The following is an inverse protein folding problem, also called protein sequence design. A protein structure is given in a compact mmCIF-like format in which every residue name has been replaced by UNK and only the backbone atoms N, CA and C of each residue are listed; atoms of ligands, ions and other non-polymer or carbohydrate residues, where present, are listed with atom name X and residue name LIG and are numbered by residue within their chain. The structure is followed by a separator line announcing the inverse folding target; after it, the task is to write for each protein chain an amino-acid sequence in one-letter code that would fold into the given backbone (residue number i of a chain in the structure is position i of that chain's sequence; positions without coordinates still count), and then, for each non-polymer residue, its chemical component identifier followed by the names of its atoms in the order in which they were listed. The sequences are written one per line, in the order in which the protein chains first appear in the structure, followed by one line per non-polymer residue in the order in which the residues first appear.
data_IF_246175830937
#
_entry.id   IF_246175830937
#
_cell.length_a   1.000
_cell.length_b   1.000
_cell.length_c   1.000
_cell.angle_alpha   90.00
_cell.angle_beta   90.00
_cell.angle_gamma   90.00
#
_symmetry.space_group_name_H-M   'P 1'
#
loop_
_entity.id
_entity.type
_entity.pdbx_description
1 polymer ?
#
# COMPACT_ATOMS: atom_id res chain seq x y z
N UNK A 1 -13.08 7.94 -10.93
CA UNK A 1 -12.75 9.03 -9.97
C UNK A 1 -11.48 8.60 -8.96
N UNK A 2 -10.50 8.82 -9.74
CA UNK A 2 -8.81 8.86 -8.48
C UNK A 2 -9.37 9.90 -7.77
N UNK A 3 -8.95 9.50 -6.18
CA UNK A 3 -8.32 10.39 -5.34
C UNK A 3 -6.99 9.64 -5.05
N UNK A 4 -6.18 10.10 -5.54
CA UNK A 4 -4.82 9.71 -4.75
C UNK A 4 -4.32 11.31 -4.11
N UNK A 5 -4.00 11.25 -3.31
CA UNK A 5 -3.56 12.29 -2.58
C UNK A 5 -2.48 12.59 -2.64
N UNK A 6 -2.26 14.13 -2.98
CA UNK A 6 -1.09 15.17 -3.01
C UNK A 6 -0.06 15.04 -1.36
N UNK A 7 0.68 14.17 -1.35
CA UNK A 7 1.52 13.98 0.25
C UNK A 7 2.74 14.40 0.35
N UNK A 8 3.40 15.22 1.40
CA UNK A 8 4.69 15.51 1.56
C UNK A 8 4.98 14.66 2.63
N UNK A 9 6.39 13.93 2.75
CA UNK A 9 7.09 13.46 3.75
C UNK A 9 8.04 14.28 4.19
N UNK A 10 8.24 15.13 4.94
CA UNK A 10 9.15 15.85 5.72
C UNK A 10 10.40 15.29 5.93
N UNK A 11 10.56 14.14 6.33
CA UNK A 11 12.03 13.31 6.63
C UNK A 11 12.34 13.38 5.18
N UNK A 12 11.87 12.66 4.17
CA UNK A 12 12.24 12.43 2.97
C UNK A 12 12.16 13.64 1.66
N UNK A 13 11.79 15.10 2.29
CA UNK A 13 11.43 16.07 1.57
C UNK A 13 11.20 15.80 0.07
N UNK A 14 10.20 14.35 -0.28
CA UNK A 14 9.58 14.04 -1.29
C UNK A 14 8.01 14.51 -1.24
N UNK A 15 7.33 14.43 -2.58
CA UNK A 15 5.93 14.52 -2.51
C UNK A 15 5.44 13.09 -3.12
N UNK A 16 4.59 12.78 -2.53
CA UNK A 16 3.58 10.77 -3.35
C UNK A 16 2.46 11.73 -4.29
N UNK A 17 2.49 10.55 -5.17
CA UNK A 17 0.94 10.88 -5.52
C UNK A 17 0.69 9.50 -5.85
N UNK A 18 0.14 9.04 -5.01
CA UNK A 18 -0.11 6.92 -5.56
C UNK A 18 1.54 6.24 -5.50
N UNK A 19 1.48 5.51 -6.87
CA UNK A 19 2.70 5.20 -6.42
C UNK A 19 3.86 5.98 -6.82
N UNK A 20 3.89 7.03 -7.63
CA UNK A 20 5.37 8.15 -7.94
C UNK A 20 5.37 9.14 -6.74
N UNK A 21 6.33 9.52 -6.83
CA UNK A 21 7.55 10.38 -6.09
C UNK A 21 7.77 11.14 -6.74
N UNK A 22 7.76 12.41 -6.51
CA UNK A 22 8.71 13.91 -6.38
C UNK A 22 9.34 14.44 -5.63
N UNK A 23 10.77 14.40 -6.41
CA UNK A 23 11.83 15.02 -5.71
C UNK A 23 12.44 16.18 -6.27
N UNK A 24 12.82 17.55 -5.70
CA UNK A 24 13.53 18.64 -6.72
C UNK A 24 15.00 18.15 -7.16
N UNK A 25 15.46 18.71 -8.04
CA UNK A 25 16.08 18.51 -8.89
C UNK A 25 17.56 18.26 -8.15
N UNK A 26 18.00 19.06 -6.88
CA UNK A 26 19.21 18.68 -6.42
C UNK A 26 18.88 18.08 -5.16
N UNK A 27 17.79 16.97 -4.83
CA UNK A 27 17.91 16.18 -3.48
C UNK A 27 19.10 15.00 -4.37
N UNK A 28 19.60 14.84 -3.19
CA UNK A 28 20.42 13.78 -3.82
C UNK A 28 19.40 12.41 -3.55
N UNK A 29 19.60 11.51 -5.25
CA UNK A 29 18.71 10.21 -4.80
C UNK A 29 19.65 9.23 -3.18
N UNK A 30 18.32 9.51 -2.54
CA UNK A 30 19.14 8.51 -1.48
C UNK A 30 19.61 7.10 -1.31
N UNK A 31 19.31 6.49 -2.47
CA UNK A 31 19.23 4.99 -2.92
C UNK A 31 19.18 4.70 -4.44
N UNK A 32 19.72 3.65 -5.36
CA UNK A 32 18.96 3.23 -6.05
C UNK A 32 18.04 2.31 -6.01
N UNK A 33 16.73 3.17 -6.73
CA UNK A 33 15.40 2.41 -7.11
C UNK A 33 15.79 0.86 -7.10
N UNK A 34 15.50 0.05 -6.29
CA UNK A 34 15.06 -1.30 -6.06
C UNK A 34 14.53 -1.78 -6.68
N UNK A 35 14.70 -2.70 -8.04
CA UNK A 35 13.34 -3.17 -8.80
C UNK A 35 12.86 -3.92 -7.98
N UNK A 36 11.12 -3.73 -8.68
CA UNK A 36 9.98 -4.80 -7.46
C UNK A 36 9.90 -5.88 -7.39
N UNK A 37 10.05 -6.38 -5.92
CA UNK A 37 10.24 -8.17 -6.38
C UNK A 37 8.70 -8.30 -6.93
N UNK A 38 8.89 -9.41 -7.91
CA UNK A 38 7.47 -9.97 -7.78
C UNK A 38 6.19 -9.95 -7.00
N UNK A 39 6.73 -10.75 -5.81
CA UNK A 39 5.61 -10.49 -4.58
C UNK A 39 5.09 -9.25 -4.55
N UNK A 40 6.03 -8.31 -4.74
CA UNK A 40 4.98 -7.15 -4.04
C UNK A 40 4.93 -6.34 -5.33
N UNK A 41 4.98 -6.40 -6.64
CA UNK A 41 4.30 -5.91 -7.78
C UNK A 41 2.90 -6.41 -7.72
N UNK A 42 2.70 -8.37 -7.54
CA UNK A 42 1.29 -8.84 -7.79
C UNK A 42 0.50 -8.25 -6.37
N UNK A 43 0.94 -7.46 -5.95
CA UNK A 43 -0.04 -6.96 -4.87
C UNK A 43 -0.45 -5.60 -4.99
N UNK A 44 -0.37 -5.07 -6.00
CA UNK A 44 -0.46 -3.66 -6.93
C UNK A 44 -2.02 -3.89 -7.27
N UNK A 45 -2.64 -2.98 -6.45
CA UNK A 45 -4.07 -3.11 -6.82
C UNK A 45 -5.02 -2.32 -6.32
N UNK A 46 -6.30 -2.41 -6.51
CA UNK A 46 -7.45 -1.81 -5.38
C UNK A 46 -8.42 -2.82 -4.94
N UNK A 47 -8.61 -3.04 -3.90
CA UNK A 47 -9.32 -3.76 -2.39
C UNK A 47 -10.16 -3.06 -2.39
N UNK A 48 -11.56 -3.94 -1.93
CA UNK A 48 -12.64 -3.53 -1.27
C UNK A 48 -13.38 -4.50 -0.39
N UNK A 49 -13.86 -3.89 0.67
CA UNK A 49 -14.81 -4.66 1.84
C UNK A 49 -16.00 -4.25 1.46
N UNK A 50 -16.98 -5.08 1.95
CA UNK A 50 -18.81 -4.30 2.44
C UNK A 50 -18.81 -3.79 3.72
N UNK A 51 -17.75 -3.70 4.26
CA UNK A 51 -17.06 -3.22 5.59
C UNK A 51 -16.78 -1.29 5.69
N UNK A 52 -18.24 -0.89 5.88
CA UNK A 52 -18.73 0.45 5.51
C UNK A 52 -17.38 1.80 6.24
N UNK A 53 -17.26 1.25 7.25
CA UNK A 53 -16.00 1.99 7.96
C UNK A 53 -14.60 2.20 7.28
N UNK A 54 -14.22 1.27 6.43
CA UNK A 54 -13.31 1.47 5.67
C UNK A 54 -12.99 0.41 4.34
N UNK A 55 -14.00 1.21 3.63
CA UNK A 55 -14.88 0.15 2.50
C UNK A 55 -13.56 -0.19 1.43
N UNK A 56 -12.67 0.88 1.08
CA UNK A 56 -11.57 0.43 -0.33
C UNK A 56 -10.22 0.88 0.18
N UNK A 57 -9.23 0.24 0.14
CA UNK A 57 -7.49 0.58 0.02
C UNK A 57 -6.97 0.50 -1.44
N UNK A 58 -6.25 1.06 -1.38
CA UNK A 58 -5.11 0.20 -2.77
C UNK A 58 -3.63 -0.12 -2.33
N UNK A 59 -2.96 -0.85 -2.79
CA UNK A 59 -1.76 -0.72 -2.89
C UNK A 59 -1.02 -0.57 -3.75
N UNK A 60 -0.12 0.10 -3.72
CA UNK A 60 0.93 0.85 -5.05
C UNK A 60 2.44 0.62 -4.77
N UNK A 61 3.44 0.77 -5.51
CA UNK A 61 4.71 0.75 -5.29
C UNK A 61 5.61 1.95 -5.05
N UNK A 62 6.08 2.05 -4.72
CA UNK A 62 7.30 3.24 -4.69
C UNK A 62 8.53 2.97 -3.93
N UNK A 63 9.36 3.17 -4.79
CA UNK A 63 10.76 2.60 -5.11
C UNK A 63 10.83 0.86 -4.79
N UNK A 64 9.81 0.85 -5.15
CA UNK A 64 9.71 -1.14 -5.18
C UNK A 64 9.52 -1.68 -4.08
N UNK A 65 9.05 -0.69 -3.13
CA UNK A 65 8.34 -1.00 -1.46
C UNK A 65 6.99 -0.88 -1.70
N UNK A 66 6.04 -1.78 -1.30
CA UNK A 66 4.47 -2.07 -0.92
C UNK A 66 3.72 -0.62 -0.38
N UNK A 67 2.79 0.31 -0.47
CA UNK A 67 2.42 0.66 0.48
C UNK A 67 0.81 0.64 0.60
N UNK A 68 -0.32 0.73 1.43
CA UNK A 68 -1.48 0.65 1.52
C UNK A 68 -1.86 2.42 1.69
N UNK A 69 -2.68 2.45 0.73
CA UNK A 69 -3.24 3.68 0.72
C UNK A 69 -4.79 3.86 0.90
N UNK A 70 -5.41 4.40 2.27
CA UNK A 70 -6.84 4.61 2.65
C UNK A 70 -7.56 5.86 1.61
N UNK A 71 -7.90 5.68 0.20
CA UNK A 71 -8.29 7.23 0.72
C UNK A 71 -9.51 7.45 1.03
N UNK A 72 -9.78 6.94 2.07
CA UNK A 72 -11.12 7.36 3.01
C UNK A 72 -11.67 5.91 4.01
N UNK A 73 -13.17 6.67 4.32
CA UNK A 73 -13.30 5.82 5.30
C UNK A 73 -14.55 6.96 6.49
N UNK A 74 -15.48 6.21 7.66
CA UNK A 74 -15.69 7.21 8.37
C UNK A 74 -14.69 7.79 9.46
N UNK A 75 -13.68 7.10 9.86
CA UNK A 75 -12.66 7.12 10.67
C UNK A 75 -11.72 8.04 9.93
N UNK A 76 -11.81 8.85 8.73
CA UNK A 76 -10.82 9.67 8.03
C UNK A 76 -10.14 9.42 7.46
N UNK A 77 -8.99 9.61 6.50
CA UNK A 77 -8.11 9.15 5.83
C UNK A 77 -7.16 8.77 6.54
N UNK A 78 -6.56 7.28 6.85
CA UNK A 78 -5.05 6.91 7.12
C UNK A 78 -4.21 7.10 6.61
N UNK A 79 -3.05 7.71 7.05
CA UNK A 79 -1.72 7.90 6.32
C UNK A 79 -1.53 6.86 5.34
N UNK A 80 -1.03 7.28 4.34
CA UNK A 80 0.06 6.44 3.67
C UNK A 80 1.29 5.48 4.04
N UNK A 81 0.57 3.77 4.54
CA UNK A 81 1.15 2.66 5.40
C UNK A 81 2.39 2.23 4.44
N UNK A 82 3.49 1.86 4.99
CA UNK A 82 4.42 0.69 4.00
C UNK A 82 3.77 -0.38 4.77
N UNK A 83 3.69 -1.18 3.45
CA UNK A 83 3.38 -3.12 3.96
C UNK A 83 5.13 -3.73 4.22
N UNK A 84 5.51 -3.40 5.36
CA UNK A 84 6.53 -4.63 5.77
C UNK A 84 6.26 -6.18 5.96
N UNK A 85 7.05 -6.93 4.99
CA UNK A 85 6.82 -8.41 5.08
C UNK A 85 7.60 -9.02 6.37
N UNK A 86 6.34 -9.31 7.36
CA UNK A 86 6.96 -10.72 8.09
C UNK A 86 6.74 -11.78 8.18
N UNK A 87 6.10 -12.27 7.17
CA UNK A 87 6.45 -13.86 7.02
C UNK A 87 5.59 -14.14 5.83
N UNK A 88 5.34 -15.59 5.26
CA UNK A 88 4.78 -15.69 4.10
C UNK A 88 3.48 -15.48 3.65
N UNK A 89 2.97 -14.72 2.86
CA UNK A 89 1.44 -14.01 2.75
C UNK A 89 1.26 -13.21 3.69
N UNK A 90 2.08 -12.47 4.64
CA UNK A 90 1.77 -11.69 6.04
C UNK A 90 2.46 -10.06 5.90
N UNK A 91 2.17 -9.60 6.11
CA UNK A 91 2.84 -8.15 6.35
C UNK A 91 1.95 -7.45 7.03
N UNK A 92 3.13 -6.58 8.14
CA UNK A 92 2.88 -5.83 8.76
C UNK A 92 2.30 -4.27 8.04
N UNK A 93 0.71 -3.74 8.49
CA UNK A 93 0.69 -1.95 8.03
C UNK A 93 1.52 -1.60 9.15
N UNK A 94 2.14 -0.47 8.36
CA UNK A 94 3.17 0.98 8.99
C UNK A 94 4.81 0.08 9.36
N UNK A 95 5.67 0.98 9.12
CA UNK A 95 7.21 0.81 9.70
C UNK A 95 7.20 0.01 10.92
N UNK A 96 6.88 0.97 11.94
CA UNK A 96 7.38 0.72 13.63
C UNK A 96 6.82 -0.64 13.77
N UNK A 97 7.46 -1.20 14.18
CA UNK A 97 7.77 -2.89 14.66
C UNK A 97 6.62 -3.02 15.77
N UNK A 98 6.52 -2.20 16.55
CA UNK A 98 5.33 -2.37 17.76
C UNK A 98 3.76 -2.15 17.26
N UNK A 99 3.80 -1.86 15.79
CA UNK A 99 2.14 -1.69 15.08
C UNK A 99 1.80 -3.28 15.17
N UNK A 100 0.40 -3.58 15.50
CA UNK A 100 -0.25 -4.44 15.90
C UNK A 100 -1.07 -4.69 14.24
N UNK A 101 -1.34 -3.71 13.75
CA UNK A 101 -2.35 -4.42 12.52
C UNK A 101 -1.50 -5.17 11.11
N UNK A 102 -2.13 -5.75 10.26
CA UNK A 102 -1.73 -7.05 9.44
C UNK A 102 -2.44 -7.21 8.44
N UNK A 103 -1.75 -7.08 7.58
CA UNK A 103 -2.37 -7.66 6.18
C UNK A 103 -1.88 -9.41 5.87
N UNK A 104 -2.89 -9.75 5.54
CA UNK A 104 -2.67 -11.24 5.53
C UNK A 104 -3.21 -11.66 4.05
N UNK A 105 -2.23 -12.08 2.94
CA UNK A 105 -2.79 -12.42 1.49
C UNK A 105 -3.68 -14.07 1.89
N UNK A 106 -4.85 -14.48 1.29
CA UNK A 106 -5.49 -15.10 1.57
C UNK A 106 -5.60 -16.17 0.26
N UNK A 107 -6.41 -16.00 -0.86
CA UNK A 107 -6.43 -16.29 -2.10
C UNK A 107 -5.94 -15.59 -3.37
N UNK A 108 -4.48 -16.27 -3.91
CA UNK A 108 -4.47 -16.13 -5.33
C UNK A 108 -4.68 -16.53 -6.69
N UNK A 109 -4.96 -15.74 -7.53
CA UNK A 109 -4.80 -16.30 -9.45
C UNK A 109 -4.20 -15.79 -9.71
N UNK A 110 -2.93 -16.63 -10.48
CA UNK A 110 -2.16 -16.28 -11.44
C UNK A 110 -1.46 -15.22 -10.81
N UNK A 111 -0.49 -15.94 -9.85
CA UNK A 111 0.17 -15.06 -8.63
C UNK A 111 -0.20 -13.47 -8.33
N UNK A 112 -1.54 -13.37 -8.65
CA UNK A 112 -1.86 -11.71 -8.22
C UNK A 112 -2.95 -12.12 -6.58
N UNK A 113 -3.08 -11.60 -5.16
CA UNK A 113 -3.67 -11.56 -4.55
C UNK A 113 -5.54 -11.28 -5.26
N UNK A 114 -6.52 -12.44 -4.84
CA UNK A 114 -7.54 -11.68 -5.31
C UNK A 114 -8.67 -11.82 -4.19
N UNK A 115 -8.27 -12.16 -2.86
CA UNK A 115 -8.42 -11.87 -1.43
C UNK A 115 -7.40 -12.02 -0.44
N UNK A 116 -7.62 -10.39 0.33
CA UNK A 116 -6.53 -10.19 1.57
C UNK A 116 -7.26 -10.04 2.91
N UNK A 117 -7.42 -10.30 4.05
CA UNK A 117 -7.47 -9.41 5.07
C UNK A 117 -6.92 -8.63 5.46
N UNK A 118 -7.32 -7.17 6.02
CA UNK A 118 -6.85 -6.34 6.50
C UNK A 118 -7.74 -6.47 8.04
N UNK A 119 -6.64 -6.54 8.94
CA UNK A 119 -7.04 -6.37 10.88
C UNK A 119 -8.37 -7.58 10.58
N UNK A 120 -8.60 -8.57 10.46
CA UNK A 120 -9.46 -9.60 10.10
C UNK A 120 -10.73 -9.09 9.10
N UNK A 121 -10.78 -8.13 8.31
CA UNK A 121 -11.59 -7.74 7.41
C UNK A 121 -11.51 -8.09 6.39
N UNK A 122 -11.93 -8.79 5.55
CA UNK A 122 -12.09 -9.25 4.59
C UNK A 122 -12.24 -8.27 3.24
N UNK A 123 -10.65 -8.15 2.05
CA UNK A 123 -10.92 -7.59 1.29
C UNK A 123 -10.79 -8.60 -0.12
N UNK A 124 -11.69 -8.09 -1.02
CA UNK A 124 -11.43 -8.38 -2.56
C UNK A 124 -10.77 -7.45 -3.46
N UNK A 125 -9.88 -8.35 -4.39
CA UNK A 125 -9.41 -7.55 -5.26
C UNK A 125 -10.18 -6.62 -6.13
N UNK A 126 -10.66 -5.78 -6.35
CA UNK A 126 -11.41 -5.14 -7.45
C UNK A 126 -10.45 -5.36 -8.78
N UNK A 127 -10.88 -6.17 -10.14
CA UNK A 127 -10.37 -6.15 -11.28
C UNK A 127 -9.63 -4.83 -11.80
N UNK A 128 -8.67 -4.35 -11.87
CA UNK A 128 -7.69 -3.60 -12.87
C UNK A 128 -6.62 -4.11 -13.82
N UNK A 129 -6.95 -4.50 -14.56
CA UNK A 129 -6.37 -4.71 -15.76
C UNK A 129 -4.65 -4.38 -15.72
#
# INVERSE_FOLDING_TARGET
MERFHLSFDHPSRAWSFGGRLYRSAGAAHALPVTAPRPQHAALVGRYRSYFPWSPTFRIVLREGRPFLLSPGGVEGPDPDMELVPIGENMFRIGADPRLPERLRIAATCDGRPVTVYRDSCRYCRMSLG
#
